data_IF_193776212179
#
_entry.id   IF_193776212179
#
_cell.length_a   1.000
_cell.length_b   1.000
_cell.length_c   1.000
_cell.angle_alpha   90.00
_cell.angle_beta   90.00
_cell.angle_gamma   90.00
#
_symmetry.space_group_name_H-M   'P 1'
#
loop_
_entity.id
_entity.type
_entity.pdbx_description
1 polymer ?
#
# COMPACT_ATOMS: atom_id res chain seq x y z
N UNK A 1 -31.55 -26.00 29.17
CA UNK A 1 -32.06 -24.86 29.06
C UNK A 1 -32.19 -24.59 27.37
N UNK A 2 -33.17 -25.04 27.06
CA UNK A 2 -33.56 -24.09 25.51
C UNK A 2 -34.15 -23.36 25.38
N UNK A 3 -32.98 -22.22 25.04
CA UNK A 3 -33.67 -20.46 24.80
C UNK A 3 -34.41 -20.34 23.86
N UNK A 4 -35.50 -19.50 24.18
CA UNK A 4 -36.77 -19.07 23.64
C UNK A 4 -36.05 -18.52 22.53
N UNK A 5 -35.27 -17.84 22.69
CA UNK A 5 -34.41 -16.83 21.41
C UNK A 5 -33.68 -18.24 20.39
N UNK A 6 -33.11 -19.45 20.66
CA UNK A 6 -32.97 -20.54 20.21
C UNK A 6 -33.69 -20.99 18.90
N UNK A 7 -35.04 -21.10 19.26
CA UNK A 7 -36.07 -21.32 18.94
C UNK A 7 -36.84 -20.57 17.98
N UNK A 8 -37.04 -19.23 18.53
CA UNK A 8 -37.39 -18.26 17.38
C UNK A 8 -36.81 -18.09 16.27
N UNK A 9 -34.87 -17.85 16.54
CA UNK A 9 -34.11 -17.97 15.08
C UNK A 9 -34.15 -19.02 14.29
N UNK A 10 -34.82 -20.23 14.73
CA UNK A 10 -34.51 -21.34 13.43
C UNK A 10 -36.19 -21.15 13.20
N UNK A 11 -36.86 -20.73 13.48
CA UNK A 11 -38.59 -20.83 13.27
C UNK A 11 -38.60 -19.73 12.26
N UNK A 12 -37.88 -18.69 12.35
CA UNK A 12 -37.83 -17.06 11.34
C UNK A 12 -36.37 -17.36 10.59
N UNK A 13 -35.23 -18.71 10.63
CA UNK A 13 -34.33 -18.51 10.11
C UNK A 13 -33.89 -17.90 8.55
N UNK A 14 -34.99 -17.65 7.84
CA UNK A 14 -34.83 -17.50 6.54
C UNK A 14 -34.54 -15.85 6.82
N UNK A 15 -35.27 -15.03 7.70
CA UNK A 15 -35.20 -13.91 7.59
C UNK A 15 -33.70 -13.34 8.39
N UNK A 16 -33.21 -13.83 9.22
CA UNK A 16 -31.90 -13.66 10.24
C UNK A 16 -31.06 -13.99 8.92
N UNK A 17 -30.88 -15.32 8.22
CA UNK A 17 -29.84 -15.39 7.35
C UNK A 17 -29.64 -14.48 5.99
N UNK A 18 -30.79 -13.73 5.55
CA UNK A 18 -31.04 -12.86 4.48
C UNK A 18 -30.57 -11.03 5.14
N UNK A 19 -30.87 -11.07 6.63
CA UNK A 19 -30.62 -9.87 7.11
C UNK A 19 -29.19 -10.21 7.76
N UNK A 20 -28.73 -11.14 8.30
CA UNK A 20 -27.37 -11.11 8.54
C UNK A 20 -26.26 -11.21 7.33
N UNK A 21 -26.61 -11.83 6.19
CA UNK A 21 -25.74 -11.79 5.10
C UNK A 21 -25.52 -9.76 4.40
N UNK A 22 -26.73 -9.14 4.58
CA UNK A 22 -26.73 -7.71 4.06
C UNK A 22 -25.72 -7.04 5.33
N UNK A 23 -25.70 -7.48 6.30
CA UNK A 23 -25.31 -7.08 7.75
C UNK A 23 -23.65 -7.27 7.33
N UNK A 24 -23.20 -8.34 7.02
CA UNK A 24 -22.04 -9.18 6.59
C UNK A 24 -21.40 -8.53 5.63
N UNK A 25 -22.10 -8.06 4.59
CA UNK A 25 -21.58 -7.69 3.53
C UNK A 25 -20.70 -5.88 3.86
N UNK A 26 -21.65 -5.11 4.77
CA UNK A 26 -21.51 -3.91 5.68
C UNK A 26 -19.85 -3.93 6.11
N UNK A 27 -20.15 -5.16 7.37
CA UNK A 27 -18.99 -5.91 7.85
C UNK A 27 -17.79 -5.98 7.25
N UNK A 28 -18.05 -7.07 5.68
CA UNK A 28 -16.96 -7.31 4.92
C UNK A 28 -16.22 -6.24 3.97
N UNK A 29 -17.32 -5.11 3.98
CA UNK A 29 -16.46 -3.93 3.77
C UNK A 29 -15.02 -3.18 4.47
N UNK A 30 -16.03 -2.96 5.48
CA UNK A 30 -15.71 -2.50 6.78
C UNK A 30 -14.16 -3.58 6.58
N UNK A 31 -14.13 -4.62 7.23
CA UNK A 31 -12.98 -5.17 7.06
C UNK A 31 -12.07 -5.67 5.84
N UNK A 32 -12.45 -4.94 4.42
CA UNK A 32 -11.57 -4.85 3.61
C UNK A 32 -10.91 -3.46 3.77
N UNK A 33 -11.45 -2.78 3.78
CA UNK A 33 -11.13 -1.58 4.04
C UNK A 33 -9.67 -1.12 5.12
N UNK A 34 -9.85 -1.79 6.60
CA UNK A 34 -8.55 -1.56 7.20
C UNK A 34 -7.91 -2.70 7.02
N UNK A 35 -8.13 -3.93 5.85
CA UNK A 35 -7.16 -4.55 5.67
C UNK A 35 -6.14 -4.03 4.50
N UNK A 36 -7.31 -2.98 3.71
CA UNK A 36 -6.22 -1.81 2.90
C UNK A 36 -5.27 -0.89 3.53
N UNK A 37 -5.84 -0.60 4.40
CA UNK A 37 -4.71 0.04 5.49
C UNK A 37 -3.20 -0.37 5.80
N UNK A 38 -3.57 -1.81 6.29
CA UNK A 38 -2.47 -2.46 6.58
C UNK A 38 -1.66 -3.13 5.48
N UNK A 39 -2.35 -3.13 4.68
CA UNK A 39 -1.60 -3.24 3.45
C UNK A 39 -0.53 -2.25 2.58
N UNK A 40 -1.15 -0.95 2.92
CA UNK A 40 -0.07 0.00 2.55
C UNK A 40 1.11 0.24 3.94
N UNK A 41 0.55 0.28 4.62
CA UNK A 41 1.85 -0.39 5.48
C UNK A 41 2.77 -0.96 5.81
N UNK A 42 2.72 -2.48 5.31
CA UNK A 42 3.01 -3.56 5.35
C UNK A 42 4.27 -3.21 4.04
N UNK A 43 3.35 -2.90 2.75
CA UNK A 43 3.76 -2.33 1.78
C UNK A 43 5.14 -1.17 1.61
N UNK A 44 5.16 -0.03 2.70
CA UNK A 44 5.89 0.20 2.90
C UNK A 44 7.01 -0.03 3.55
N UNK A 45 7.29 -1.30 4.94
CA UNK A 45 7.80 -2.04 5.25
C UNK A 45 8.60 -2.73 4.48
N UNK A 46 7.79 -3.55 3.60
CA UNK A 46 8.64 -4.18 2.32
C UNK A 46 9.43 -3.93 1.48
N UNK A 47 9.40 -2.68 0.98
CA UNK A 47 10.08 -1.34 0.40
C UNK A 47 11.02 -1.57 0.79
N UNK A 48 10.93 -1.01 1.70
CA UNK A 48 12.46 -0.73 3.32
C UNK A 48 13.28 -1.93 3.22
N UNK A 49 12.98 -2.86 3.79
CA UNK A 49 13.23 -4.19 3.79
C UNK A 49 14.19 -4.55 2.93
N UNK A 50 13.36 -5.14 1.48
CA UNK A 50 13.82 -4.94 0.26
C UNK A 50 14.39 -4.15 -0.46
N UNK A 51 15.05 -2.79 -0.03
CA UNK A 51 15.87 -1.72 -0.32
C UNK A 51 17.44 -2.71 -0.30
N UNK A 52 17.78 -3.39 0.91
CA UNK A 52 18.69 -3.90 1.69
C UNK A 52 19.53 -2.51 2.34
N UNK A 53 18.95 -1.72 2.19
CA UNK A 53 20.12 0.13 3.14
C UNK A 53 19.61 0.36 4.45
N UNK A 54 20.68 0.68 5.47
CA UNK A 54 20.63 0.88 6.51
C UNK A 54 20.42 2.61 6.98
N UNK A 55 20.90 3.66 5.46
CA UNK A 55 20.47 4.62 5.23
C UNK A 55 20.50 5.28 3.92
N UNK A 56 19.87 6.33 3.46
CA UNK A 56 19.17 7.05 2.98
C UNK A 56 19.97 8.36 2.72
N UNK A 57 20.62 8.81 1.27
CA UNK A 57 21.27 9.65 1.54
C UNK A 57 20.72 10.51 -0.06
N UNK A 58 20.36 11.49 0.37
CA UNK A 58 19.02 12.35 -0.41
C UNK A 58 19.68 13.56 -0.57
N UNK A 59 19.45 14.12 -1.47
CA UNK A 59 19.34 16.10 -1.57
C UNK A 59 18.78 16.78 -0.55
N UNK A 60 19.66 17.96 0.03
CA UNK A 60 18.94 18.80 0.96
C UNK A 60 18.02 18.89 1.12
N UNK A 61 17.26 19.08 2.30
CA UNK A 61 16.09 19.50 2.38
C UNK A 61 14.85 19.05 1.49
N UNK A 62 14.92 17.50 1.43
CA UNK A 62 13.65 16.57 0.99
C UNK A 62 13.46 15.86 1.54
N UNK A 63 12.39 14.89 1.95
CA UNK A 63 11.85 14.23 2.57
C UNK A 63 12.11 12.62 1.96
N UNK A 64 13.37 12.48 1.41
CA UNK A 64 13.73 11.41 0.54
C UNK A 64 13.18 11.24 -0.37
N UNK A 65 13.50 9.87 -1.01
CA UNK A 65 13.61 9.58 -2.58
C UNK A 65 11.84 8.78 -3.21
N UNK A 66 10.97 8.67 -2.10
CA UNK A 66 9.80 7.94 -1.98
C UNK A 66 8.97 8.78 -2.09
N UNK A 67 9.15 10.00 -1.36
CA UNK A 67 8.06 10.96 -0.84
C UNK A 67 8.11 12.29 -1.74
N UNK A 68 9.51 12.56 -1.66
CA UNK A 68 9.38 13.93 -2.78
C UNK A 68 10.59 13.54 -3.94
N UNK A 69 10.81 14.35 -5.11
CA UNK A 69 11.61 14.21 -5.83
C UNK A 69 13.47 14.39 -5.42
N UNK A 70 14.33 14.08 -5.26
CA UNK A 70 15.70 14.30 -5.28
C UNK A 70 16.25 13.79 -6.21
N UNK A 71 17.50 15.05 -6.51
CA UNK A 71 18.41 15.02 -7.61
C UNK A 71 19.21 15.20 -6.79
N UNK A 72 20.67 14.03 -6.72
CA UNK A 72 22.13 14.52 -6.53
C UNK A 72 23.05 14.10 -7.66
N UNK A 73 24.34 14.22 -7.37
CA UNK A 73 25.29 13.97 -8.62
C UNK A 73 25.50 12.22 -8.14
N UNK A 74 26.12 11.71 -8.98
CA UNK A 74 26.17 10.32 -8.97
C UNK A 74 27.39 9.80 -8.88
N UNK A 75 27.92 10.86 -8.63
CA UNK A 75 29.75 10.72 -7.81
C UNK A 75 29.57 10.75 -6.03
N UNK A 76 28.09 10.99 -5.88
CA UNK A 76 28.68 11.71 -4.25
C UNK A 76 28.80 10.25 -3.89
N UNK A 77 28.03 8.86 -4.16
CA UNK A 77 28.76 7.53 -3.87
C UNK A 77 30.09 7.23 -3.20
N UNK A 78 31.00 8.08 -3.71
CA UNK A 78 32.62 7.68 -3.79
C UNK A 78 32.95 8.51 -2.19
N UNK A 79 32.10 9.77 -2.26
CA UNK A 79 32.03 10.58 -0.94
C UNK A 79 31.58 9.59 0.26
N UNK A 80 30.45 9.08 -0.07
CA UNK A 80 29.80 8.12 0.96
C UNK A 80 30.49 6.85 1.63
N UNK A 81 30.88 6.22 0.60
CA UNK A 81 31.91 5.32 0.69
C UNK A 81 32.91 5.43 1.46
N UNK A 82 33.66 6.67 1.32
CA UNK A 82 34.78 6.53 2.08
C UNK A 82 34.77 6.77 3.40
N UNK A 83 33.41 6.98 4.34
CA UNK A 83 33.14 7.58 5.10
C UNK A 83 33.48 6.17 6.42
N UNK A 84 33.96 5.94 7.72
CA UNK A 84 34.36 5.18 8.44
C UNK A 84 32.68 4.16 8.52
N UNK A 85 32.44 3.10 9.00
CA UNK A 85 31.18 2.79 9.22
C UNK A 85 30.31 1.98 8.13
N UNK A 86 30.85 2.84 6.78
CA UNK A 86 30.04 2.31 5.17
C UNK A 86 30.71 1.11 4.67
N UNK A 87 29.58 0.07 4.46
CA UNK A 87 30.35 -1.15 3.81
C UNK A 87 30.24 -1.22 2.26
N UNK A 88 28.64 -0.49 2.08
CA UNK A 88 28.62 -0.56 0.48
C UNK A 88 27.91 0.47 0.33
N UNK A 89 28.01 1.02 -0.84
CA UNK A 89 26.70 2.63 -1.08
C UNK A 89 26.75 1.94 -2.48
N UNK A 90 25.19 2.56 -3.27
CA UNK A 90 24.44 2.25 -4.42
C UNK A 90 23.82 3.47 -4.83
N UNK A 91 23.74 4.00 -6.29
CA UNK A 91 23.32 4.89 -6.81
C UNK A 91 21.79 3.96 -7.10
N UNK A 92 21.31 4.53 -6.77
CA UNK A 92 19.37 4.72 -7.15
C UNK A 92 18.78 5.49 -7.76
N UNK A 93 17.68 5.53 -9.01
CA UNK A 93 16.66 6.20 -9.34
C UNK A 93 15.65 5.42 -9.37
N UNK A 94 14.36 6.48 -9.05
CA UNK A 94 13.00 6.27 -8.34
C UNK A 94 11.79 6.64 -9.86
N UNK A 95 11.51 6.02 -10.64
CA UNK A 95 10.79 6.58 -11.57
C UNK A 95 9.22 6.10 -11.52
N UNK A 96 8.25 6.31 -11.01
CA UNK A 96 6.62 5.92 -11.08
C UNK A 96 6.00 6.28 -12.60
N UNK A 97 5.73 5.17 -13.39
CA UNK A 97 5.11 5.55 -14.74
C UNK A 97 4.72 4.45 -15.50
N UNK A 98 3.59 4.52 -16.52
CA UNK A 98 2.98 3.60 -17.05
C UNK A 98 4.23 2.72 -18.13
N UNK A 99 4.01 1.13 -17.47
CA UNK A 99 4.83 0.45 -19.14
C UNK A 99 4.31 -0.24 -19.83
N UNK A 100 4.36 -0.13 -21.23
CA UNK A 100 4.08 -0.89 -21.75
C UNK A 100 4.57 -2.11 -22.62
N UNK A 101 3.84 -3.22 -22.16
CA UNK A 101 4.07 -4.64 -23.34
C UNK A 101 3.45 -3.75 -24.45
N UNK A 102 4.86 -4.68 -25.31
CA UNK A 102 4.59 -4.85 -27.03
C UNK A 102 4.34 -5.94 -27.39
N UNK A 103 3.38 -6.73 -27.40
CA UNK A 103 3.22 -8.55 -27.64
C UNK A 103 2.26 -8.44 -28.87
N UNK A 104 2.10 -8.68 -29.53
CA UNK A 104 1.11 -9.35 -30.82
C UNK A 104 -0.17 -9.06 -30.80
N UNK A 105 -0.52 -9.38 -28.89
CA UNK A 105 -1.77 -9.83 -29.04
C UNK A 105 -2.93 -9.00 -28.18
N UNK A 106 -2.33 -7.58 -27.86
CA UNK A 106 -2.30 -6.24 -27.32
C UNK A 106 -1.67 -5.80 -26.50
N UNK A 107 -1.90 -4.38 -26.28
CA UNK A 107 -1.79 -3.14 -25.78
C UNK A 107 -1.63 -3.09 -24.41
N UNK A 108 -0.60 -3.69 -23.40
CA UNK A 108 -0.98 -3.67 -22.19
C UNK A 108 -0.89 -2.67 -21.25
N UNK A 109 -0.71 -1.93 -20.97
CA UNK A 109 -0.39 -0.66 -20.22
C UNK A 109 -0.23 -0.92 -18.32
N UNK A 110 1.04 -1.13 -17.92
CA UNK A 110 1.11 -1.39 -16.27
C UNK A 110 1.70 -0.35 -15.53
N UNK A 111 0.99 -0.15 -14.97
CA UNK A 111 1.40 1.58 -13.85
C UNK A 111 2.95 0.28 -12.97
N UNK A 112 3.88 1.12 -13.15
CA UNK A 112 5.13 0.43 -12.46
C UNK A 112 5.67 1.52 -11.73
N UNK A 113 6.96 1.32 -10.53
CA UNK A 113 7.41 1.65 -9.97
C UNK A 113 9.14 1.42 -10.81
N UNK A 114 9.71 2.33 -11.75
CA UNK A 114 11.33 1.93 -12.49
C UNK A 114 11.78 2.23 -11.68
N UNK A 115 13.05 1.33 -11.42
CA UNK A 115 14.16 1.63 -10.54
C UNK A 115 15.43 1.22 -11.25
N UNK A 116 15.95 2.38 -11.03
CA UNK A 116 17.46 2.05 -11.90
C UNK A 116 18.59 2.01 -10.77
N UNK A 117 19.40 0.72 -11.51
CA UNK A 117 20.32 0.14 -10.37
C UNK A 117 21.71 -0.32 -11.20
N UNK A 118 23.22 -0.13 -10.48
CA UNK A 118 24.20 -0.74 -11.22
C UNK A 118 23.60 -2.14 -11.70
N UNK A 119 24.50 -2.60 -13.09
CA UNK A 119 24.04 -4.00 -13.17
C UNK A 119 25.00 -4.88 -12.70
N UNK A 120 25.14 -6.19 -12.66
CA UNK A 120 26.62 -6.92 -11.82
C UNK A 120 26.80 -6.46 -10.69
N UNK A 121 26.30 -5.62 -10.06
CA UNK A 121 26.67 -6.01 -8.48
C UNK A 121 25.92 -6.43 -7.45
N UNK A 122 26.04 -7.81 -7.29
CA UNK A 122 25.28 -8.28 -6.70
C UNK A 122 25.87 -8.09 -4.76
N UNK A 123 24.31 -8.20 -4.39
CA UNK A 123 24.70 -7.97 -2.72
C UNK A 123 24.58 -6.37 -2.45
N UNK A 124 24.63 -5.33 -3.38
CA UNK A 124 24.60 -4.04 -3.06
C UNK A 124 23.28 -3.84 -2.84
N UNK A 125 22.99 -2.34 -2.21
CA UNK A 125 21.56 -2.05 -1.97
C UNK A 125 21.19 -1.47 -2.80
N UNK A 126 19.73 -1.87 -2.76
CA UNK A 126 18.78 -1.44 -4.02
C UNK A 126 18.68 -2.40 -4.94
N UNK A 127 19.54 -3.65 -5.08
CA UNK A 127 19.31 -4.90 -5.54
C UNK A 127 18.18 -5.91 -5.19
N UNK A 128 17.19 -6.32 -6.01
CA UNK A 128 16.22 -7.64 -5.71
C UNK A 128 17.11 -8.37 -4.71
N UNK A 129 16.44 -8.98 -3.51
CA UNK A 129 17.54 -9.85 -3.03
C UNK A 129 17.17 -11.29 -3.71
N UNK A 130 16.27 -11.76 -4.34
CA UNK A 130 15.41 -13.09 -4.92
C UNK A 130 14.72 -12.66 -6.16
N UNK A 131 15.43 -13.43 -7.21
CA UNK A 131 14.93 -13.72 -8.20
C UNK A 131 14.20 -15.69 -8.29
N UNK A 132 12.62 -15.26 -8.98
CA UNK A 132 11.76 -16.42 -8.95
C UNK A 132 12.16 -17.18 -10.58
N UNK A 133 12.52 -16.19 -11.29
CA UNK A 133 13.10 -16.90 -12.55
C UNK A 133 14.07 -16.15 -13.55
N UNK A 134 14.74 -16.91 -13.98
CA UNK A 134 15.22 -15.62 -14.91
C UNK A 134 16.65 -15.70 -14.38
N UNK A 135 17.55 -14.59 -14.66
CA UNK A 135 18.83 -13.76 -14.48
C UNK A 135 18.45 -12.56 -13.92
N UNK A 136 19.74 -11.78 -13.41
CA UNK A 136 19.79 -10.81 -12.60
C UNK A 136 20.50 -9.53 -14.48
N UNK A 137 20.27 -8.55 -13.83
CA UNK A 137 20.89 -7.73 -15.09
C UNK A 137 21.91 -7.72 -15.29
N UNK A 138 22.90 -7.87 -16.11
CA UNK A 138 24.30 -8.08 -16.77
C UNK A 138 24.93 -6.38 -17.86
N UNK A 139 23.57 -6.52 -18.56
CA UNK A 139 24.06 -5.22 -19.64
C UNK A 139 23.43 -3.93 -19.40
N UNK A 140 24.38 -3.27 -19.27
CA UNK A 140 24.19 -1.96 -19.24
C UNK A 140 22.72 -1.06 -19.53
N UNK A 141 22.33 -1.54 -20.87
CA UNK A 141 21.27 -1.37 -21.13
C UNK A 141 20.53 -2.30 -21.60
N UNK A 142 19.16 -1.80 -22.23
CA UNK A 142 18.09 -2.34 -23.00
C UNK A 142 17.30 -3.90 -21.76
N UNK A 143 17.75 -4.12 -20.83
CA UNK A 143 17.59 -5.32 -20.00
C UNK A 143 16.29 -4.79 -18.54
N UNK A 144 15.15 -5.56 -18.37
CA UNK A 144 14.82 -5.66 -17.03
C UNK A 144 13.89 -6.58 -16.32
N UNK A 145 14.11 -6.31 -15.25
CA UNK A 145 13.55 -7.45 -14.23
C UNK A 145 12.15 -7.00 -13.85
N UNK A 146 11.09 -7.54 -13.52
CA UNK A 146 9.93 -7.27 -13.18
C UNK A 146 9.73 -8.07 -12.34
N UNK A 147 8.77 -7.17 -11.62
CA UNK A 147 7.80 -8.43 -10.37
C UNK A 147 6.76 -9.07 -11.18
N UNK A 148 7.00 -10.05 -10.57
CA UNK A 148 5.42 -11.17 -11.19
C UNK A 148 4.24 -9.96 -10.98
N UNK A 149 3.87 -9.52 -10.12
CA UNK A 149 2.55 -8.79 -9.86
C UNK A 149 2.23 -7.98 -11.42
N UNK A 150 3.49 -7.43 -11.90
CA UNK A 150 3.31 -6.87 -13.71
C UNK A 150 2.52 -7.53 -14.17
N UNK A 151 2.31 -8.77 -14.22
CA UNK A 151 2.11 -9.86 -15.10
C UNK A 151 2.79 -10.25 -16.40
N UNK A 152 4.08 -9.69 -16.60
CA UNK A 152 5.43 -9.65 -17.28
C UNK A 152 5.93 -11.19 -17.47
N UNK A 153 6.11 -11.70 -18.73
CA UNK A 153 6.96 -12.63 -18.45
C UNK A 153 8.35 -13.04 -19.13
N UNK A 154 8.84 -13.86 -18.55
CA UNK A 154 10.52 -13.81 -19.22
C UNK A 154 10.14 -13.56 -20.83
N UNK A 155 11.57 -12.87 -21.68
CA UNK A 155 11.52 -12.52 -22.90
C UNK A 155 10.57 -11.63 -23.70
N UNK A 156 9.71 -10.95 -22.66
CA UNK A 156 8.37 -9.76 -22.89
C UNK A 156 9.28 -8.97 -23.60
N UNK A 157 8.89 -7.87 -24.57
CA UNK A 157 9.46 -6.77 -24.76
C UNK A 157 8.63 -5.60 -24.03
N UNK A 158 9.13 -4.93 -23.67
CA UNK A 158 8.23 -3.56 -22.83
C UNK A 158 8.88 -2.31 -22.94
N UNK A 159 7.77 -1.60 -23.27
CA UNK A 159 8.41 -0.32 -23.43
C UNK A 159 8.39 0.89 -22.31
N UNK A 160 9.52 1.89 -22.23
CA UNK A 160 9.93 2.50 -21.23
C UNK A 160 10.06 3.68 -21.73
N UNK A 161 9.13 4.71 -21.46
CA UNK A 161 8.95 5.86 -22.53
C UNK A 161 9.84 5.63 -24.26
N UNK A 162 10.85 5.76 -24.75
CA UNK A 162 11.27 5.80 -25.92
C UNK A 162 11.81 4.62 -26.34
N UNK A 163 12.58 3.42 -25.12
CA UNK A 163 13.33 2.64 -25.44
C UNK A 163 12.57 1.32 -24.50
N UNK A 164 12.84 0.51 -25.70
CA UNK A 164 12.32 -1.00 -25.48
C UNK A 164 13.12 -1.64 -24.39
N UNK A 165 12.75 -2.45 -23.80
CA UNK A 165 13.68 -3.18 -23.07
C UNK A 165 13.12 -5.18 -22.71
N UNK A 166 14.21 -5.68 -22.81
CA UNK A 166 13.64 -6.90 -22.75
C UNK A 166 14.00 -7.51 -21.10
N UNK A 167 12.80 -8.25 -20.44
CA UNK A 167 12.92 -9.15 -19.62
C UNK A 167 13.44 -10.37 -18.82
N UNK A 168 14.40 -10.11 -18.53
CA UNK A 168 15.53 -11.38 -18.30
C UNK A 168 15.42 -12.06 -17.08
N UNK A 169 14.38 -11.42 -15.93
CA UNK A 169 14.15 -12.06 -14.47
C UNK A 169 13.21 -11.58 -13.80
N UNK A 170 12.39 -12.20 -13.31
CA UNK A 170 11.21 -11.98 -12.34
C UNK A 170 11.44 -12.36 -10.83
N UNK A 171 10.97 -11.12 -10.48
CA UNK A 171 11.22 -11.02 -9.12
C UNK A 171 9.31 -11.13 -8.22
N UNK A 172 9.62 -11.01 -6.98
CA UNK A 172 8.55 -10.92 -6.11
C UNK A 172 8.41 -10.25 -5.07
N UNK A 173 7.27 -10.02 -4.94
CA UNK A 173 6.73 -8.91 -3.92
C UNK A 173 7.64 -7.98 -3.51
N UNK A 174 8.64 -7.12 -4.88
CA UNK A 174 8.97 -5.74 -5.34
C UNK A 174 8.02 -4.95 -5.69
N UNK A 175 7.28 -4.58 -4.24
CA UNK A 175 6.57 -3.31 -4.39
C UNK A 175 6.77 -1.50 -3.86
N UNK A 176 5.99 -0.40 -4.69
CA UNK A 176 6.31 0.58 -4.41
C UNK A 176 5.56 0.80 -2.53
N UNK A 177 6.05 2.07 -1.98
CA UNK A 177 4.64 1.80 -0.86
C UNK A 177 3.43 2.69 -1.35
N UNK A 178 3.14 3.08 -2.67
CA UNK A 178 1.82 2.67 -3.07
C UNK A 178 1.03 1.49 -3.63
N UNK A 179 2.19 0.64 -3.54
CA UNK A 179 1.44 -1.02 -3.66
C UNK A 179 1.81 -1.11 -5.39
N UNK A 180 2.11 -0.16 -6.20
CA UNK A 180 2.60 -0.43 -7.36
C UNK A 180 4.20 -1.27 -8.01
N UNK A 181 4.13 -2.26 -8.64
CA UNK A 181 4.69 -3.25 -8.72
C UNK A 181 6.10 -2.64 -9.51
N UNK A 182 7.35 -3.11 -8.62
CA UNK A 182 8.97 -2.69 -8.95
C UNK A 182 9.45 -3.04 -10.47
N UNK A 183 10.02 -2.77 -11.13
CA UNK A 183 10.79 -2.76 -12.51
C UNK A 183 11.85 -2.45 -12.27
N UNK A 184 12.91 -3.25 -12.39
CA UNK A 184 14.16 -2.89 -12.08
C UNK A 184 14.94 -2.49 -13.54
N UNK A 185 15.68 -1.48 -14.15
CA UNK A 185 16.74 -1.46 -15.25
C UNK A 185 18.10 -1.18 -14.89
N UNK A 186 18.89 -1.00 -16.10
CA UNK A 186 20.38 -0.25 -15.59
C UNK A 186 20.17 1.09 -15.07
N UNK A 187 21.15 1.66 -14.11
CA UNK A 187 21.04 2.68 -13.92
C UNK A 187 21.30 3.91 -14.75
N UNK A 188 21.97 3.73 -15.82
CA UNK A 188 22.00 4.83 -16.71
C UNK A 188 20.75 4.90 -17.56
N UNK A 189 20.31 3.49 -18.35
CA UNK A 189 18.67 4.21 -18.84
C UNK A 189 17.74 5.04 -17.98
N UNK A 190 17.63 4.34 -16.28
CA UNK A 190 16.65 5.42 -15.27
C UNK A 190 17.33 6.44 -15.42
N UNK A 191 18.31 6.89 -14.75
CA UNK A 191 18.80 9.05 -15.11
C UNK A 191 18.60 8.85 -16.57
N UNK A 192 18.52 8.79 -18.08
CA UNK A 192 18.25 9.06 -19.14
C UNK A 192 16.84 9.05 -19.24
N UNK A 193 16.03 8.24 -18.79
CA UNK A 193 14.29 8.17 -18.65
C UNK A 193 13.71 8.96 -17.91
N UNK A 194 14.66 9.46 -16.46
CA UNK A 194 13.61 10.34 -15.49
C UNK A 194 14.34 11.76 -16.12
N UNK A 195 15.81 12.07 -16.49
CA UNK A 195 16.28 13.45 -16.45
C UNK A 195 16.08 14.01 -17.96
N UNK A 196 15.23 13.40 -18.67
CA UNK A 196 15.27 13.56 -20.05
C UNK A 196 15.43 15.73 -20.12
N UNK A 197 15.83 15.89 -20.53
CA UNK A 197 15.69 17.33 -21.20
C UNK A 197 15.15 17.57 -22.52
N UNK A 198 14.45 18.39 -22.44
CA UNK A 198 13.69 18.62 -23.38
C UNK A 198 14.52 18.56 -25.25
N UNK A 199 14.08 18.06 -25.89
CA UNK A 199 14.97 18.02 -27.12
C UNK A 199 15.28 19.33 -27.88
N UNK A 200 14.35 20.05 -27.20
CA UNK A 200 14.79 21.67 -27.59
C UNK A 200 16.25 22.39 -26.61
N UNK A 201 15.95 22.64 -25.56
CA UNK A 201 17.02 22.56 -24.71
C UNK A 201 18.37 21.78 -24.88
N UNK A 202 18.28 20.29 -25.64
CA UNK A 202 19.77 20.11 -25.77
C UNK A 202 20.07 20.26 -26.90
N UNK A 203 19.00 20.68 -27.93
CA UNK A 203 19.98 21.80 -29.37
C UNK A 203 20.06 22.95 -29.58
N UNK A 204 19.56 23.39 -27.95
CA UNK A 204 20.10 24.87 -28.23
C UNK A 204 21.59 24.53 -27.48
N UNK A 205 21.64 24.21 -26.33
CA UNK A 205 22.75 23.83 -25.88
C UNK A 205 23.96 23.46 -26.47
N UNK A 206 23.97 22.31 -27.38
CA UNK A 206 24.67 21.89 -28.56
C UNK A 206 25.22 23.06 -29.66
N UNK A 207 23.95 23.50 -29.55
CA UNK A 207 24.02 24.69 -30.87
C UNK A 207 25.35 25.66 -30.75
N UNK A 208 25.13 26.65 -29.17
CA UNK A 208 25.68 27.07 -27.98
C UNK A 208 27.61 26.55 -28.05
N UNK A 209 27.35 25.19 -27.93
CA UNK A 209 28.71 24.58 -27.63
C UNK A 209 29.20 24.43 -29.08
N UNK A 210 28.86 24.21 -30.03
CA UNK A 210 29.43 24.73 -31.39
C UNK A 210 29.77 25.41 -31.91
N UNK A 211 29.02 26.39 -31.30
CA UNK A 211 29.55 28.45 -31.94
C UNK A 211 30.24 28.55 -30.78
N UNK A 212 30.57 27.99 -29.90
CA UNK A 212 31.69 28.77 -28.62
C UNK A 212 33.25 27.97 -29.17
N UNK A 213 33.96 29.32 -29.46
CA UNK A 213 35.65 28.75 -30.42
C UNK A 213 36.65 28.14 -28.88
N UNK A 214 35.96 28.25 -28.16
CA UNK A 214 36.74 27.76 -27.02
C UNK A 214 36.39 26.12 -26.80
N UNK A 215 35.59 25.41 -27.54
CA UNK A 215 35.31 24.12 -27.50
C UNK A 215 35.85 23.59 -29.25
N UNK A 216 35.10 24.18 -30.20
CA UNK A 216 34.94 24.21 -31.58
C UNK A 216 36.41 24.74 -32.19
N UNK A 217 37.79 24.30 -31.61
CA UNK A 217 39.09 24.36 -32.24
C UNK A 217 39.27 23.44 -33.58
N UNK A 218 39.48 24.04 -34.72
CA UNK A 218 40.37 23.25 -35.81
C UNK A 218 41.87 23.02 -35.35
N UNK A 219 41.76 21.82 -35.80
CA UNK A 219 42.62 20.73 -35.14
C UNK A 219 42.47 19.82 -33.53
N UNK A 220 41.40 20.40 -32.85
CA UNK A 220 41.02 19.04 -31.60
C UNK A 220 39.35 18.62 -31.84
N UNK A 221 39.22 18.17 -33.11
CA UNK A 221 37.76 17.52 -33.34
C UNK A 221 37.35 16.48 -31.98
N UNK A 222 38.02 16.08 -31.25
CA UNK A 222 37.46 15.32 -30.12
C UNK A 222 37.12 15.82 -29.34
N UNK A 223 37.52 16.97 -28.98
CA UNK A 223 37.60 17.95 -27.69
C UNK A 223 35.59 18.18 -27.90
N UNK A 224 35.28 18.87 -28.83
CA UNK A 224 33.88 18.85 -29.55
C UNK A 224 32.57 17.94 -28.76
N UNK A 225 33.41 16.87 -29.71
CA UNK A 225 32.28 15.62 -29.37
C UNK A 225 32.48 15.00 -28.31
N UNK A 226 33.65 14.96 -27.42
CA UNK A 226 33.75 14.65 -25.23
C UNK A 226 33.13 15.48 -24.93
N UNK A 227 32.99 16.82 -24.93
CA UNK A 227 31.87 18.31 -24.61
C UNK A 227 30.56 17.95 -24.55
N UNK A 228 30.01 17.61 -26.17
CA UNK A 228 28.90 17.39 -26.18
C UNK A 228 28.29 16.13 -25.82
N UNK A 229 29.04 15.14 -25.83
CA UNK A 229 28.84 13.78 -25.12
C UNK A 229 28.03 13.70 -23.54
N UNK A 230 28.93 14.76 -23.08
CA UNK A 230 29.22 14.82 -21.61
C UNK A 230 28.05 15.71 -21.28
N UNK A 231 27.79 16.82 -22.22
CA UNK A 231 26.01 17.70 -22.02
C UNK A 231 25.15 16.62 -22.41
N UNK A 232 25.09 15.88 -22.97
CA UNK A 232 23.72 14.63 -22.89
C UNK A 232 24.12 13.40 -22.22
N UNK A 233 24.71 13.60 -21.16
CA UNK A 233 25.10 12.69 -20.41
C UNK A 233 23.65 12.88 -19.20
N UNK A 234 23.19 12.34 -18.58
CA UNK A 234 22.50 12.81 -17.05
C UNK A 234 23.59 11.62 -15.70
N UNK A 235 24.15 12.78 -15.15
CA UNK A 235 24.75 12.76 -13.87
C UNK A 235 24.22 12.35 -12.87
N UNK A 236 22.74 12.18 -12.95
CA UNK A 236 21.81 12.79 -11.35
C UNK A 236 21.21 11.04 -11.12
N UNK A 237 21.06 11.00 -9.59
CA UNK A 237 20.68 10.05 -9.20
C UNK A 237 19.15 10.40 -8.26
N UNK A 238 18.22 9.63 -7.98
CA UNK A 238 17.75 10.05 -6.46
C UNK A 238 17.91 9.91 -5.38
N UNK A 239 19.14 9.05 -4.70
CA UNK A 239 19.94 8.82 -3.85
C UNK A 239 20.53 8.03 -4.00
N UNK A 240 21.46 7.79 -3.12
CA UNK A 240 22.71 7.03 -2.76
C UNK A 240 22.05 5.96 -1.68
N UNK A 241 21.76 4.81 -1.51
CA UNK A 241 21.49 3.94 -0.68
C UNK A 241 22.77 3.11 -0.23
N UNK A 242 22.82 3.39 1.15
CA UNK A 242 23.91 2.92 2.25
C UNK A 242 23.98 1.82 2.85
N UNK A 243 24.97 0.53 2.75
CA UNK A 243 24.84 -0.76 3.95
C UNK A 243 26.18 -0.41 5.01
N UNK A 244 25.59 -0.52 5.96
CA UNK A 244 26.67 -0.47 7.12
C UNK A 244 26.99 -1.07 7.75
N UNK A 245 28.41 -1.18 8.28
CA UNK A 245 29.18 -2.32 8.65
C UNK A 245 28.39 -2.98 9.64
N UNK A 246 28.68 -4.41 9.96
CA UNK A 246 27.84 -4.83 11.27
C UNK A 246 28.33 -3.88 12.88
N UNK A 247 28.03 -3.32 13.66
CA UNK A 247 27.84 -2.62 14.54
C UNK A 247 27.90 -1.52 14.29
N UNK A 248 28.26 -0.76 13.72
CA UNK A 248 27.91 0.22 13.38
C UNK A 248 26.96 1.00 13.77
N UNK A 249 26.96 2.08 14.11
CA UNK A 249 25.42 3.13 14.77
C UNK A 249 25.18 3.68 13.82
N UNK A 250 24.15 3.75 12.73
CA UNK A 250 23.63 4.31 12.12
C UNK A 250 23.45 5.98 12.32
N UNK A 251 23.01 6.20 13.56
CA UNK A 251 22.87 7.81 13.41
C UNK A 251 24.25 8.36 13.34
N UNK A 252 24.97 8.10 14.10
CA UNK A 252 26.79 8.41 14.01
C UNK A 252 27.32 8.62 12.65
N UNK A 253 27.20 7.19 12.20
CA UNK A 253 27.91 7.24 10.51
C UNK A 253 26.36 8.27 9.68
N UNK A 254 25.42 8.38 9.73
CA UNK A 254 24.53 9.46 9.37
C UNK A 254 24.95 11.14 9.26
N UNK A 255 25.41 10.78 10.45
CA UNK A 255 25.55 12.16 11.12
C UNK A 255 27.37 12.71 10.27
N UNK A 256 27.83 11.63 10.37
CA UNK A 256 29.53 11.33 9.32
C UNK A 256 29.09 11.95 8.10
N UNK A 257 27.80 11.43 7.43
CA UNK A 257 27.89 11.73 5.93
C UNK A 257 26.80 12.88 5.92
N UNK A 258 26.61 13.70 6.93
CA UNK A 258 26.47 14.80 6.99
C UNK A 258 26.68 15.90 6.70
N UNK A 259 27.63 15.86 7.96
CA UNK A 259 29.19 17.45 7.72
C UNK A 259 29.48 16.68 6.86
N UNK A 260 30.14 15.41 6.14
CA UNK A 260 30.76 15.33 4.91
C UNK A 260 30.61 15.77 3.22
N UNK A 261 29.53 16.14 3.50
CA UNK A 261 28.78 16.20 1.51
C UNK A 261 28.00 17.07 1.69
N UNK A 262 27.28 17.50 3.17
CA UNK A 262 25.77 18.97 2.94
C UNK A 262 24.60 17.73 2.27
N UNK A 263 24.66 17.09 2.69
CA UNK A 263 23.67 15.88 1.91
C UNK A 263 22.61 15.52 3.21
N UNK A 264 21.58 15.44 2.82
CA UNK A 264 19.87 15.11 4.20
C UNK A 264 20.36 13.16 3.95
N UNK A 265 20.44 12.97 4.89
CA UNK A 265 20.41 11.17 5.49
C UNK A 265 19.65 10.98 6.59
N UNK A 266 18.71 10.04 6.13
CA UNK A 266 17.65 8.94 6.85
C UNK A 266 17.97 7.80 7.42
N UNK A 267 18.08 7.46 8.40
CA UNK A 267 18.17 6.12 8.73
C UNK A 267 17.21 5.35 8.18
N UNK A 268 17.03 3.87 8.81
CA UNK A 268 15.57 3.13 8.02
C UNK A 268 14.41 3.74 9.21
N UNK A 269 14.54 4.11 10.29
CA UNK A 269 13.34 4.30 11.41
C UNK A 269 12.76 5.51 10.87
N UNK A 270 13.68 6.93 10.68
CA UNK A 270 13.38 8.19 10.16
C UNK A 270 12.82 8.19 8.59
N UNK A 271 12.98 6.97 7.72
CA UNK A 271 12.72 6.92 6.13
C UNK A 271 10.94 5.85 6.42
N UNK A 272 10.87 5.15 7.34
CA UNK A 272 9.65 4.59 7.97
C UNK A 272 8.76 5.22 8.59
N UNK A 273 9.48 6.58 9.35
CA UNK A 273 8.31 7.47 10.03
C UNK A 273 7.91 8.54 9.04
N UNK A 274 8.30 8.89 7.80
CA UNK A 274 8.39 9.21 7.08
C UNK A 274 7.22 8.56 5.70
N UNK A 275 7.55 7.84 5.31
CA UNK A 275 6.47 6.83 4.78
C UNK A 275 5.23 6.55 5.63
N UNK A 276 5.34 6.44 5.98
CA UNK A 276 4.02 6.15 6.89
C UNK A 276 3.05 7.82 7.64
N UNK A 277 4.14 8.77 8.49
CA UNK A 277 3.40 10.31 8.17
C UNK A 277 3.35 10.82 7.55
N UNK A 278 3.67 10.59 5.62
CA UNK A 278 3.47 11.61 5.00
C UNK A 278 3.00 10.91 3.53
N UNK A 279 3.44 9.83 3.25
CA UNK A 279 2.66 9.62 1.96
C UNK A 279 1.50 8.57 2.51
N UNK A 280 1.36 7.70 3.66
CA UNK A 280 0.07 6.66 3.96
C UNK A 280 -1.21 7.40 4.83
N UNK A 281 -0.33 8.62 5.49
CA UNK A 281 -1.59 9.58 6.60
C UNK A 281 -2.51 10.08 6.11
N UNK A 282 -2.22 10.63 4.75
CA UNK A 282 -3.20 11.08 4.18
C UNK A 282 -4.32 10.06 3.60
N UNK A 283 -4.10 8.81 3.20
CA UNK A 283 -5.10 8.02 3.00
C UNK A 283 -5.15 7.33 3.70
N UNK A 284 -4.85 7.09 5.05
CA UNK A 284 -5.26 6.51 6.13
C UNK A 284 -6.18 7.36 6.97
N UNK A 285 -6.15 8.64 6.99
CA UNK A 285 -7.43 10.19 8.06
C UNK A 285 -7.93 9.54 6.72
N UNK A 286 -8.42 9.60 5.31
CA UNK A 286 -9.54 9.30 4.09
C UNK A 286 -10.03 7.75 4.92
N UNK A 287 -9.33 6.76 4.91
CA UNK A 287 -10.05 4.91 5.41
C UNK A 287 -10.64 5.36 6.54
N UNK A 288 -9.59 5.95 7.90
CA UNK A 288 -10.31 6.28 9.17
C UNK A 288 -11.43 6.83 9.36
N UNK A 289 -11.86 8.15 8.29
CA UNK A 289 -12.92 8.59 7.86
C UNK A 289 -13.76 7.74 7.49
N UNK A 290 -13.86 6.87 6.53
CA UNK A 290 -14.90 5.95 5.88
C UNK A 290 -15.25 4.70 6.71
N UNK A 291 -14.52 4.46 7.86
CA UNK A 291 -14.51 3.59 8.68
C UNK A 291 -15.38 3.99 9.76
N UNK A 292 -15.11 5.06 9.84
CA UNK A 292 -15.92 5.65 11.35
C UNK A 292 -17.56 6.21 10.63
N UNK A 293 -18.04 6.46 9.64
CA UNK A 293 -18.63 6.37 8.35
C UNK A 293 -20.35 5.13 8.68
N UNK A 294 -19.00 4.11 8.16
CA UNK A 294 -19.24 2.80 8.30
C UNK A 294 -20.07 2.50 9.27
N UNK A 295 -18.84 2.29 10.35
CA UNK A 295 -19.64 2.28 11.66
C UNK A 295 -20.79 2.89 11.76
N UNK A 296 -21.02 4.04 12.00
CA UNK A 296 -22.30 4.40 12.24
C UNK A 296 -23.93 4.12 11.27
N UNK A 297 -23.52 3.68 9.84
CA UNK A 297 -24.29 3.53 8.80
C UNK A 297 -24.68 1.97 9.58
N UNK A 298 -23.61 1.14 9.58
CA UNK A 298 -23.90 -0.47 10.37
C UNK A 298 -24.73 -0.34 11.67
N UNK A 299 -23.95 0.36 12.51
CA UNK A 299 -25.31 0.82 13.78
C UNK A 299 -26.39 1.23 13.88
N UNK A 300 -27.06 1.81 12.92
CA UNK A 300 -28.00 2.39 12.39
C UNK A 300 -29.10 0.89 11.73
N UNK A 301 -28.58 0.40 10.93
CA UNK A 301 -28.93 -0.73 9.68
C UNK A 301 -29.31 -1.50 11.54
N UNK A 302 -28.04 -2.03 12.02
CA UNK A 302 -28.36 -3.18 12.64
C UNK A 302 -29.68 -2.42 14.19
N UNK A 303 -29.46 -1.57 14.06
CA UNK A 303 -30.49 -0.52 15.20
C UNK A 303 -32.52 -0.79 14.42
N UNK A 304 -31.94 -0.41 13.30
CA UNK A 304 -33.61 -0.68 12.19
C UNK A 304 -33.91 -2.30 12.38
N UNK A 305 -33.12 -3.01 12.45
CA UNK A 305 -33.29 -3.93 11.79
C UNK A 305 -34.04 -4.93 13.36
N UNK A 306 -32.96 -4.74 14.36
CA UNK A 306 -33.69 -5.35 15.63
C UNK A 306 -34.85 -4.41 16.26
N UNK A 307 -34.96 -3.41 15.85
CA UNK A 307 -36.56 -2.56 16.20
C UNK A 307 -37.05 -3.58 15.18
N UNK A 308 -37.29 -3.64 13.97
CA UNK A 308 -38.38 -3.68 13.26
C UNK A 308 -38.86 -5.34 13.11
N UNK A 309 -37.87 -6.64 13.45
CA UNK A 309 -37.99 -7.67 14.05
C UNK A 309 -38.85 -7.63 15.11
N UNK A 310 -38.14 -6.84 16.45
CA UNK A 310 -39.05 -6.67 18.00
C UNK A 310 -40.38 -6.49 17.56
N UNK A 311 -40.48 -5.48 16.36
CA UNK A 311 -42.03 -4.85 16.64
C UNK A 311 -42.83 -5.85 15.96
N UNK A 312 -42.51 -6.89 14.90
CA UNK A 312 -43.05 -7.50 14.07
C UNK A 312 -43.43 -8.92 14.91
N UNK A 313 -42.90 -8.72 16.54
CA UNK A 313 -43.17 -9.85 17.44
C UNK A 313 -44.00 -8.90 18.90
N UNK A 314 -44.55 -8.20 18.78
CA UNK A 314 -45.15 -7.18 19.61
C UNK A 314 -46.12 -8.40 20.38
N UNK A 315 -47.29 -8.61 19.40
CA UNK A 315 -48.19 -9.74 20.21
C UNK A 315 -47.55 -11.06 20.86
N UNK A 316 -46.63 -10.77 20.38
CA UNK A 316 -46.01 -12.67 21.35
C UNK A 316 -45.46 -11.69 22.85
N UNK A 317 -44.57 -10.78 22.51
CA UNK A 317 -43.85 -10.15 24.03
C UNK A 317 -45.06 -9.35 24.39
N UNK A 318 -46.11 -9.07 24.50
CA UNK A 318 -47.53 -8.28 25.29
C UNK A 318 -47.83 -9.91 25.65
N UNK A 319 -48.58 -11.32 25.02
CA UNK A 319 -48.77 -12.03 25.64
C UNK A 319 -47.74 -12.81 26.77
N UNK A 320 -46.06 -12.49 26.41
CA UNK A 320 -45.38 -13.15 27.50
C UNK A 320 -45.38 -12.20 28.82
N UNK A 321 -45.77 -10.93 28.87
CA UNK A 321 -46.17 -10.14 29.64
C UNK A 321 -47.53 -10.20 30.41
N UNK A 322 -48.54 -10.44 29.99
CA UNK A 322 -49.60 -10.94 30.31
C UNK A 322 -49.51 -12.21 31.06
N UNK A 323 -48.60 -13.16 31.16
CA UNK A 323 -48.13 -14.27 31.68
C UNK A 323 -47.69 -13.89 32.83
N UNK A 324 -47.33 -13.57 32.64
CA UNK A 324 -45.92 -12.51 33.92
C UNK A 324 -44.66 -12.67 33.83
N UNK A 325 -44.16 -13.07 32.60
CA UNK A 325 -42.52 -12.64 32.04
C UNK A 325 -41.78 -11.52 32.72
N UNK A 326 -41.26 -11.37 33.47
CA UNK A 326 -40.26 -10.09 33.37
C UNK A 326 -39.31 -9.93 32.68
N UNK A 327 -39.51 -8.50 32.40
CA UNK A 327 -38.83 -7.42 31.43
C UNK A 327 -37.39 -7.79 31.10
N UNK A 328 -36.88 -8.54 32.42
CA UNK A 328 -35.29 -8.97 31.91
C UNK A 328 -34.61 -10.13 31.43
N UNK A 329 -36.37 -10.94 31.03
CA UNK A 329 -36.15 -12.26 30.00
C UNK A 329 -36.33 -11.30 28.85
N UNK A 330 -37.37 -10.52 28.71
CA UNK A 330 -37.66 -10.08 27.51
C UNK A 330 -36.71 -9.29 26.65
N UNK A 331 -35.85 -8.55 27.27
CA UNK A 331 -34.73 -7.60 27.51
C UNK A 331 -33.39 -8.63 26.75
N UNK A 332 -33.40 -9.68 27.60
CA UNK A 332 -32.41 -10.73 27.56
C UNK A 332 -32.69 -11.75 26.05
N UNK A 333 -33.90 -11.94 25.90
CA UNK A 333 -34.46 -12.46 24.50
C UNK A 333 -33.70 -11.71 23.16
N UNK A 334 -34.39 -10.33 23.42
CA UNK A 334 -33.85 -9.43 22.32
C UNK A 334 -32.35 -9.12 22.35
N UNK A 335 -31.31 -8.97 23.13
CA UNK A 335 -29.91 -9.01 23.28
C UNK A 335 -29.50 -10.56 22.60
N UNK A 336 -29.89 -11.44 22.99
CA UNK A 336 -29.73 -12.69 22.19
C UNK A 336 -29.75 -12.79 20.82
N UNK A 337 -30.99 -12.37 20.51
CA UNK A 337 -31.01 -11.84 19.12
C UNK A 337 -30.17 -11.03 18.37
N UNK A 338 -30.30 -10.17 18.54
CA UNK A 338 -28.75 -8.60 18.53
C UNK A 338 -27.36 -10.03 18.37
N UNK A 339 -26.97 -10.05 19.31
CA UNK A 339 -25.90 -11.07 19.25
C UNK A 339 -25.71 -12.20 18.56
N UNK A 340 -26.92 -12.75 18.23
CA UNK A 340 -26.85 -13.73 17.39
C UNK A 340 -26.66 -13.32 15.94
N UNK A 341 -27.40 -12.07 15.35
CA UNK A 341 -27.11 -11.61 14.06
C UNK A 341 -25.84 -10.96 13.52
N UNK A 342 -25.36 -10.63 14.65
CA UNK A 342 -23.91 -9.73 14.45
C UNK A 342 -23.27 -11.06 14.58
N UNK A 343 -23.45 -12.17 15.17
CA UNK A 343 -22.23 -12.93 15.16
C UNK A 343 -22.42 -13.48 13.43
N UNK A 344 -23.57 -14.16 13.21
CA UNK A 344 -23.77 -14.29 11.60
C UNK A 344 -23.31 -13.00 10.69
N UNK A 345 -23.52 -11.99 10.65
CA UNK A 345 -23.23 -10.97 10.25
C UNK A 345 -21.89 -10.67 9.80
N UNK A 346 -21.18 -11.33 11.08
CA UNK A 346 -19.24 -11.36 11.48
C UNK A 346 -18.93 -12.44 10.45
N UNK A 347 -19.27 -13.30 10.64
CA UNK A 347 -18.75 -14.63 9.80
C UNK A 347 -18.89 -14.60 8.16
N UNK A 348 -19.92 -14.33 8.19
CA UNK A 348 -20.32 -13.62 6.62
C UNK A 348 -19.69 -12.81 6.14
N UNK A 349 -19.27 -11.18 7.29
CA UNK A 349 -18.51 -10.31 6.39
C UNK A 349 -17.29 -11.34 6.17
N UNK A 350 -16.28 -12.02 6.93
CA UNK A 350 -15.18 -12.46 6.79
C UNK A 350 -14.82 -12.95 5.70
N UNK A 351 -15.81 -13.91 5.57
CA UNK A 351 -15.87 -14.79 4.13
C UNK A 351 -15.60 -14.14 3.21
N UNK A 352 -16.72 -13.12 3.13
CA UNK A 352 -16.74 -11.78 1.90
C UNK A 352 -15.62 -11.05 1.55
N UNK A 353 -15.10 -10.61 2.69
CA UNK A 353 -13.69 -9.62 2.73
C UNK A 353 -12.13 -10.95 2.63
N UNK A 354 -12.45 -12.14 3.20
CA UNK A 354 -11.56 -13.08 2.07
C UNK A 354 -11.21 -13.17 0.70
N UNK A 355 -12.74 -13.90 0.86
CA UNK A 355 -13.01 -13.95 -0.81
C UNK A 355 -12.80 -12.75 -2.23
N UNK A 356 -13.31 -11.27 -1.46
CA UNK A 356 -13.18 -10.11 -2.18
C UNK A 356 -11.51 -9.56 -2.34
N UNK A 357 -10.60 -9.80 -1.18
CA UNK A 357 -9.45 -9.57 -0.91
C UNK A 357 -8.57 -9.65 -2.39
N UNK A 358 -8.19 -10.45 -3.04
CA UNK A 358 -7.60 -10.95 -3.95
C UNK A 358 -8.19 -9.85 -5.52
N UNK A 359 -9.45 -9.39 -5.26
CA UNK A 359 -9.84 -8.75 -6.34
C UNK A 359 -9.52 -7.33 -6.51
N UNK A 360 -8.99 -6.99 -5.26
CA UNK A 360 -9.13 -5.68 -4.68
C UNK A 360 -7.82 -5.54 -5.40
N UNK A 361 -7.60 -3.90 -5.61
CA UNK A 361 -6.39 -2.98 -6.88
C UNK A 361 -5.14 -2.86 -5.55
N UNK A 362 -5.60 -3.21 -4.51
CA UNK A 362 -4.40 -2.94 -3.25
C UNK A 362 -4.31 -3.86 -2.70
N UNK A 363 -2.72 -4.18 -1.92
CA UNK A 363 -2.96 -5.49 -1.12
C UNK A 363 -3.73 -5.04 0.17
N UNK A 364 -4.56 -6.07 0.21
CA UNK A 364 -5.55 -6.68 1.31
C UNK A 364 -5.01 -7.28 3.02
N UNK A 365 -4.43 -6.89 3.52
CA UNK A 365 -3.48 -7.85 4.83
C UNK A 365 -4.99 -7.84 5.71
N UNK A 366 -5.09 -9.02 5.78
CA UNK A 366 -6.31 -9.28 6.63
C UNK A 366 -5.47 -10.13 7.94
N UNK A 367 -4.78 -9.79 8.92
CA UNK A 367 -4.54 -10.46 10.31
C UNK A 367 -5.63 -11.10 11.43
N UNK A 368 -5.19 -12.34 11.59
CA UNK A 368 -6.29 -12.88 12.73
C UNK A 368 -6.96 -11.78 13.94
N UNK A 369 -5.67 -11.02 14.48
CA UNK A 369 -5.87 -10.04 15.27
C UNK A 369 -6.85 -8.74 14.72
N UNK A 370 -7.47 -8.78 14.08
CA UNK A 370 -8.16 -7.96 13.56
C UNK A 370 -9.22 -8.17 13.27
N UNK A 371 -9.65 -9.68 12.78
CA UNK A 371 -10.72 -10.39 12.91
C UNK A 371 -11.12 -10.07 14.30
N UNK A 372 -10.48 -10.22 15.95
CA UNK A 372 -10.61 -10.58 16.80
C UNK A 372 -11.58 -9.08 17.38
N UNK A 373 -10.75 -8.11 16.73
CA UNK A 373 -11.04 -6.72 17.46
C UNK A 373 -12.33 -6.47 16.69
N UNK A 374 -12.36 -6.55 15.27
CA UNK A 374 -13.68 -6.63 14.41
C UNK A 374 -14.79 -7.45 15.06
N UNK A 375 -14.43 -8.53 15.15
CA UNK A 375 -15.89 -9.02 16.18
C UNK A 375 -16.23 -8.69 17.31
N UNK A 376 -15.49 -7.62 18.03
CA UNK A 376 -15.64 -7.59 19.43
C UNK A 376 -16.48 -6.26 19.14
N UNK A 377 -15.67 -5.74 18.26
CA UNK A 377 -16.75 -4.44 17.72
C UNK A 377 -17.98 -4.15 17.29
N UNK A 378 -18.15 -5.31 16.59
CA UNK A 378 -19.39 -5.98 15.89
C UNK A 378 -20.55 -6.36 17.01
N UNK A 379 -20.13 -6.81 18.24
CA UNK A 379 -20.73 -7.50 19.43
C UNK A 379 -21.51 -6.21 20.13
N UNK A 380 -20.27 -5.12 20.42
CA UNK A 380 -20.92 -3.76 20.76
C UNK A 380 -21.30 -3.31 20.31
N UNK A 381 -21.94 -3.07 19.40
CA UNK A 381 -22.47 -2.33 18.14
C UNK A 381 -23.59 -2.54 18.54
N UNK A 382 -24.01 -4.04 18.32
CA UNK A 382 -25.25 -4.97 18.13
C UNK A 382 -26.11 -4.58 19.84
N UNK A 383 -24.79 -5.04 20.80
CA UNK A 383 -25.49 -5.01 22.11
C UNK A 383 -26.20 -3.39 22.55
N UNK A 384 -24.83 -2.57 21.97
CA UNK A 384 -25.61 -0.75 21.81
C UNK A 384 -27.06 -1.02 21.11
N UNK A 385 -26.82 -0.73 19.60
CA UNK A 385 -28.21 -0.98 18.89
C UNK A 385 -29.74 -1.56 19.78
N UNK A 386 -29.11 -3.00 19.88
CA UNK A 386 -30.58 -3.51 20.57
C UNK A 386 -31.31 -2.71 22.38
N UNK A 387 -30.27 -1.98 22.80
CA UNK A 387 -31.32 -1.14 23.61
C UNK A 387 -32.19 -0.34 23.27
N UNK A 388 -32.06 0.13 22.21
CA UNK A 388 -33.28 1.11 21.73
C UNK A 388 -34.85 0.34 21.27
N UNK A 389 -34.76 -1.46 20.84
CA UNK A 389 -35.01 -1.65 20.31
C UNK A 389 -36.06 -2.74 21.90
N UNK A 390 -35.23 -2.91 22.68
CA UNK A 390 -35.75 -3.24 24.34
C UNK A 390 -36.64 -1.85 24.62
N UNK A 391 -35.90 -1.12 24.60
CA UNK A 391 -36.44 0.43 25.63
C UNK A 391 -37.95 0.78 24.94
N UNK A 392 -38.14 0.19 23.40
CA UNK A 392 -38.96 0.26 22.67
C UNK A 392 -40.01 -0.47 22.85
N UNK A 393 -39.86 -1.90 23.29
CA UNK A 393 -40.60 -3.19 23.20
C UNK A 393 -40.86 -3.22 24.72
N UNK A 394 -40.18 -2.65 25.58
CA UNK A 394 -40.85 -2.69 26.95
C UNK A 394 -41.85 -1.57 27.21
N UNK A 395 -41.54 -0.56 26.89
CA UNK A 395 -43.10 0.84 26.71
C UNK A 395 -44.43 0.31 26.02
N UNK A 396 -44.48 -0.85 25.42
CA UNK A 396 -45.30 -1.20 24.68
C UNK A 396 -46.68 -1.79 26.17
N UNK A 397 -47.68 -1.50 25.94
CA UNK A 397 -48.74 -1.46 26.39
C UNK A 397 -49.27 -3.21 25.95
N UNK A 398 -49.29 -4.07 27.03
CA UNK A 398 -49.96 -5.39 26.50
C UNK A 398 -51.37 -5.39 26.02
N UNK A 399 -52.45 -4.73 26.57
CA UNK A 399 -53.74 -4.40 26.12
C UNK A 399 -53.80 -3.80 24.57
N UNK A 400 -53.31 -2.54 24.43
CA UNK A 400 -53.28 -1.68 23.21
C UNK A 400 -52.58 -2.70 22.13
N UNK A 401 -51.55 -3.78 22.47
CA UNK A 401 -51.20 -4.52 21.35
C UNK A 401 -51.93 -5.78 21.06
N UNK A 402 -53.09 -6.20 21.98
CA UNK A 402 -53.95 -7.09 21.01
C UNK A 402 -55.32 -7.30 21.05
N UNK A 403 -55.48 -5.96 21.25
CA UNK A 403 -57.11 -5.40 21.35
C UNK A 403 -56.97 -4.11 19.72
N UNK A 404 -56.18 -4.16 18.71
CA UNK A 404 -56.31 -3.70 17.60
C UNK A 404 -55.73 -4.14 16.40
#
# INVERSE_FOLDING_TARGET
>A
MISLAGRDILHAWGKFVFTGVGLGLLIGVTMTMAGVYRGMVDDANVLLENSGADLWVVQQDTLGPYAESSSIYDDAYRSVLGIQGVERAANVTYLTMQVRQMQSGGQRDVRAMVVGIEPGAEGQPGQPDYLIAGRRLIRSHYEALADAATGFALGDRIRIRRNDYTVVGLTRRMVSSGGDPMLFIPLKDAQQAQFLKDNDAIVRQRARTTQNPAFNRPGSPDLLDAVTATQSSNSYVNAVLVQLKRGADAESVAESIRQGTRLTVYTRQQMREILIAKLIATSAKQIGMFLVILAIVSAAIVAFIIYTLTMGKIREIAVLKLIGTRSITIASMIMQQAVALGVIGFVVGKIVATAWAPFFPKFVLLEPGDAVRGFVAVVLICMLASILAIHAALKVDPAEAIGG
#
